data_IF_403020461784
#
_entry.id   IF_403020461784
#
_cell.length_a   1.000
_cell.length_b   1.000
_cell.length_c   1.000
_cell.angle_alpha   90.00
_cell.angle_beta   90.00
_cell.angle_gamma   90.00
#
_symmetry.space_group_name_H-M   'P 1'
#
loop_
_entity.id
_entity.type
_entity.pdbx_description
1 polymer ?
#
# COMPACT_ATOMS: atom_id res chain seq x y z
N UNK A 1 6.67 -5.83 25.65
CA UNK A 1 5.96 -7.26 25.70
C UNK A 1 6.26 -8.12 26.23
N UNK A 2 6.40 -8.25 28.00
CA UNK A 2 6.68 -9.11 28.60
C UNK A 2 6.68 -10.88 28.62
N UNK A 3 7.39 -11.49 28.08
CA UNK A 3 7.43 -13.00 28.31
C UNK A 3 7.32 -13.28 29.25
N UNK A 4 6.46 -14.14 29.97
CA UNK A 4 6.30 -14.94 31.13
C UNK A 4 6.35 -16.33 30.96
N UNK A 5 7.70 -16.64 31.52
CA UNK A 5 7.91 -17.61 31.48
C UNK A 5 7.80 -18.72 32.94
N UNK A 6 6.64 -19.84 32.86
CA UNK A 6 6.92 -20.57 33.93
C UNK A 6 7.30 -21.44 34.17
N UNK A 7 8.07 -21.40 35.43
CA UNK A 7 9.48 -22.33 35.77
C UNK A 7 9.00 -23.76 36.51
N UNK A 8 8.87 -24.49 35.78
CA UNK A 8 7.67 -26.08 36.51
C UNK A 8 9.55 -26.34 37.20
N UNK A 9 8.77 -27.15 38.38
CA UNK A 9 9.74 -27.60 39.60
C UNK A 9 9.77 -29.68 39.30
N UNK A 10 9.77 -29.71 37.86
CA UNK A 10 9.23 -31.10 37.58
C UNK A 10 10.30 -31.50 36.79
N UNK A 11 11.96 -31.12 37.09
CA UNK A 11 13.06 -31.90 36.53
C UNK A 11 14.04 -31.98 37.52
N UNK A 12 14.32 -32.58 38.86
CA UNK A 12 13.41 -33.73 39.12
C UNK A 12 12.55 -33.41 40.29
N UNK A 13 11.27 -33.89 40.21
CA UNK A 13 10.13 -34.12 41.34
C UNK A 13 10.76 -34.31 42.26
N UNK A 14 10.08 -33.56 43.50
CA UNK A 14 10.65 -33.44 44.83
C UNK A 14 10.24 -35.15 45.34
N UNK A 15 11.00 -35.48 45.65
CA UNK A 15 10.40 -36.93 46.44
C UNK A 15 11.26 -37.19 47.96
N UNK A 16 10.49 -36.73 48.83
CA UNK A 16 10.40 -37.01 50.02
C UNK A 16 10.78 -35.80 51.27
N UNK A 17 9.53 -35.43 51.00
CA UNK A 17 9.93 -33.74 51.79
C UNK A 17 10.99 -33.13 51.82
N UNK A 18 11.51 -32.77 50.82
CA UNK A 18 12.71 -31.71 50.26
C UNK A 18 12.37 -30.18 50.18
N UNK A 19 13.11 -29.99 50.83
CA UNK A 19 13.05 -28.19 50.83
C UNK A 19 12.16 -27.68 49.18
N UNK A 20 11.62 -26.79 49.83
CA UNK A 20 10.94 -26.03 48.56
C UNK A 20 11.88 -25.31 47.74
N UNK A 21 12.20 -25.29 46.73
CA UNK A 21 13.20 -24.53 45.88
C UNK A 21 12.76 -22.74 46.33
N UNK A 22 13.85 -22.62 47.04
CA UNK A 22 13.63 -20.72 47.08
C UNK A 22 14.14 -20.26 45.59
N UNK A 23 12.93 -19.89 45.02
CA UNK A 23 13.24 -19.27 43.44
C UNK A 23 11.64 -17.94 43.43
N UNK A 24 11.79 -16.93 42.42
CA UNK A 24 10.64 -17.16 41.74
C UNK A 24 10.03 -17.84 40.45
N UNK A 25 8.95 -18.43 40.78
CA UNK A 25 7.85 -19.29 39.76
C UNK A 25 8.07 -19.11 38.61
N UNK A 26 8.42 -17.60 38.34
CA UNK A 26 7.97 -16.60 37.08
C UNK A 26 9.38 -16.01 36.63
N UNK A 27 9.67 -16.49 35.61
CA UNK A 27 11.24 -15.61 35.44
C UNK A 27 10.74 -14.78 33.97
N UNK A 28 10.58 -13.42 34.13
CA UNK A 28 10.57 -12.27 33.75
C UNK A 28 12.08 -11.68 33.02
N UNK A 29 11.49 -11.97 31.51
CA UNK A 29 12.96 -11.64 30.94
C UNK A 29 11.93 -10.36 29.34
N UNK A 30 12.99 -9.15 29.91
CA UNK A 30 12.20 -8.15 28.77
C UNK A 30 13.24 -8.83 27.69
N UNK A 31 12.28 -9.18 26.41
CA UNK A 31 12.50 -9.13 25.38
C UNK A 31 12.18 -7.50 24.75
N UNK A 32 13.45 -7.22 24.89
CA UNK A 32 13.37 -6.21 23.80
C UNK A 32 14.33 -6.56 22.63
N UNK A 33 13.96 -7.29 21.98
CA UNK A 33 14.43 -7.10 20.72
C UNK A 33 14.03 -6.05 19.59
N UNK A 34 15.18 -4.66 19.72
CA UNK A 34 14.94 -4.04 19.08
C UNK A 34 15.23 -4.47 17.59
N UNK A 35 13.98 -4.24 16.65
CA UNK A 35 14.13 -4.90 15.28
C UNK A 35 14.49 -3.36 14.57
N UNK A 36 15.63 -3.11 14.03
CA UNK A 36 15.91 -2.36 12.58
C UNK A 36 14.61 -1.52 11.88
N UNK A 37 14.31 -0.70 12.02
CA UNK A 37 13.42 -0.07 10.75
C UNK A 37 13.79 -0.84 9.38
N UNK A 38 13.03 -1.26 8.86
CA UNK A 38 13.20 -1.50 7.33
C UNK A 38 12.66 -0.83 6.30
N UNK A 39 13.25 0.27 5.88
CA UNK A 39 12.40 1.15 4.97
C UNK A 39 12.13 0.19 3.53
N UNK A 40 10.27 0.69 2.98
CA UNK A 40 9.98 -0.11 1.92
C UNK A 40 10.80 0.69 0.46
N UNK A 41 11.23 -0.41 0.03
CA UNK A 41 11.70 -0.03 -1.46
C UNK A 41 10.76 -0.18 -2.87
N UNK A 42 10.51 0.11 -3.89
CA UNK A 42 10.10 -0.01 -5.22
C UNK A 42 10.44 -1.25 -5.89
N UNK A 43 9.48 -2.17 -6.04
CA UNK A 43 9.79 -3.20 -6.84
C UNK A 43 9.94 -2.26 -8.47
N UNK A 44 10.95 -3.46 -9.48
CA UNK A 44 10.65 -2.89 -10.38
C UNK A 44 9.03 -2.62 -11.49
N UNK A 45 8.97 -1.50 -12.31
CA UNK A 45 8.17 -0.97 -12.81
C UNK A 45 7.45 -2.42 -13.56
N UNK A 46 6.02 -2.38 -13.87
CA UNK A 46 5.30 -3.69 -14.72
C UNK A 46 5.77 -2.67 -15.91
N UNK A 47 5.58 -3.81 -17.04
CA UNK A 47 5.53 -3.62 -18.54
C UNK A 47 4.46 -2.42 -18.66
N UNK A 48 3.93 -1.94 -19.74
CA UNK A 48 2.64 -0.87 -19.73
C UNK A 48 1.95 -1.45 -20.33
N UNK A 49 0.63 -1.12 -20.28
CA UNK A 49 -0.95 -1.44 -20.50
C UNK A 49 -0.68 -1.64 -22.01
N UNK A 50 -1.74 -2.60 -22.37
CA UNK A 50 -1.94 -1.74 -23.67
C UNK A 50 -2.69 -0.83 -23.76
N UNK A 51 -2.36 0.09 -25.36
CA UNK A 51 -2.95 1.42 -25.14
C UNK A 51 -4.52 1.08 -25.14
N UNK A 52 -5.26 2.68 -24.21
CA UNK A 52 -6.87 1.93 -23.80
C UNK A 52 -7.61 3.10 -25.27
N UNK A 53 -8.79 3.20 -25.56
CA UNK A 53 -9.36 3.53 -26.14
C UNK A 53 -9.17 5.30 -26.13
N UNK A 54 -8.83 5.58 -24.55
CA UNK A 54 -8.65 6.90 -24.72
C UNK A 54 -6.53 7.44 -24.73
N UNK A 55 -6.06 6.71 -25.18
CA UNK A 55 -4.84 6.76 -25.78
C UNK A 55 -4.02 6.90 -24.83
N UNK A 56 -4.40 6.11 -23.77
CA UNK A 56 -3.16 6.16 -22.56
C UNK A 56 -2.70 4.83 -22.26
N UNK A 57 -1.51 4.74 -21.80
CA UNK A 57 -0.89 3.47 -20.93
C UNK A 57 -1.08 3.85 -19.84
N UNK A 58 -0.91 2.44 -18.85
CA UNK A 58 -0.62 2.35 -17.50
C UNK A 58 0.59 0.84 -17.22
N UNK A 59 1.27 1.80 -16.19
CA UNK A 59 2.58 0.98 -15.57
C UNK A 59 1.97 1.17 -14.15
N UNK A 60 2.83 -0.05 -13.45
CA UNK A 60 2.82 -0.23 -11.61
C UNK A 60 3.91 -0.62 -11.18
N UNK A 61 3.93 -0.33 -9.63
CA UNK A 61 4.99 -0.54 -9.12
C UNK A 61 4.58 -0.60 -7.73
N UNK A 62 4.37 -1.86 -7.06
CA UNK A 62 4.79 -2.05 -5.57
C UNK A 62 5.86 -1.73 -4.94
N UNK A 63 5.52 -1.17 -3.44
CA UNK A 63 6.17 -1.10 -2.24
C UNK A 63 6.60 -2.10 -1.82
N UNK A 64 7.44 -3.31 -2.54
CA UNK A 64 7.70 -4.70 -1.76
C UNK A 64 8.93 -5.34 -1.66
N UNK A 65 9.89 -4.68 -1.91
CA UNK A 65 11.13 -5.15 -2.60
C UNK A 65 12.17 -3.75 -1.75
N UNK A 66 12.52 -4.48 -0.69
CA UNK A 66 11.76 -4.68 0.61
C UNK A 66 10.39 -3.92 0.72
N UNK A 67 9.26 -4.84 1.67
CA UNK A 67 8.31 -4.42 2.54
C UNK A 67 8.92 -3.51 3.52
N UNK A 68 8.34 -2.62 3.65
CA UNK A 68 8.18 -1.66 4.98
C UNK A 68 8.12 -2.65 6.35
N UNK A 69 9.13 -2.52 7.27
CA UNK A 69 8.67 -3.48 8.54
C UNK A 69 9.33 -2.44 9.65
N UNK A 70 9.24 -2.81 11.23
CA UNK A 70 9.85 -2.36 12.08
C UNK A 70 9.78 -0.77 12.12
N UNK A 71 8.61 -0.33 11.73
CA UNK A 71 8.22 1.31 11.99
C UNK A 71 9.04 1.90 10.51
N UNK A 72 9.87 0.98 9.42
CA UNK A 72 10.36 1.78 8.26
C UNK A 72 9.39 2.32 7.61
N UNK A 73 9.64 3.72 7.03
CA UNK A 73 9.21 4.06 6.28
C UNK A 73 8.71 3.55 4.73
N UNK A 74 7.48 3.75 4.08
CA UNK A 74 6.89 3.71 2.91
C UNK A 74 7.40 3.90 1.89
N UNK A 75 7.20 3.48 0.55
CA UNK A 75 8.04 4.05 -0.43
C UNK A 75 7.61 5.31 -0.39
N UNK A 76 8.49 6.31 -1.27
CA UNK A 76 8.21 8.01 -1.73
C UNK A 76 7.97 7.25 -3.24
N UNK A 77 6.55 8.53 -3.50
CA UNK A 77 6.54 8.82 -4.81
C UNK A 77 4.83 8.01 -5.69
N UNK A 78 4.51 7.85 -6.55
CA UNK A 78 3.67 6.72 -7.24
C UNK A 78 3.45 5.70 -7.82
N UNK A 79 2.39 4.93 -7.02
CA UNK A 79 2.58 3.32 -7.40
C UNK A 79 2.35 2.98 -9.33
N UNK A 80 1.68 3.96 -9.68
CA UNK A 80 0.96 4.45 -11.19
C UNK A 80 1.61 5.16 -11.93
N UNK A 81 2.42 4.69 -13.10
CA UNK A 81 2.03 6.18 -14.29
C UNK A 81 1.31 6.19 -15.30
N UNK A 82 0.91 7.13 -15.84
CA UNK A 82 0.11 7.15 -17.50
C UNK A 82 1.20 7.95 -18.24
N UNK A 83 0.50 7.76 -19.34
CA UNK A 83 1.45 7.97 -20.60
C UNK A 83 0.68 7.83 -21.94
N UNK A 84 0.55 8.81 -22.88
CA UNK A 84 -0.17 9.07 -23.84
C UNK A 84 0.88 7.44 -25.11
N UNK A 85 -0.02 6.88 -25.29
CA UNK A 85 0.97 5.73 -26.38
C UNK A 85 0.80 5.97 -28.18
N UNK A 86 -0.03 7.00 -28.21
CA UNK A 86 0.05 7.62 -29.71
C UNK A 86 0.44 8.97 -30.05
N UNK A 87 1.95 9.07 -29.28
CA UNK A 87 2.27 10.83 -29.50
C UNK A 87 1.60 11.46 -29.75
N UNK A 88 0.43 11.79 -29.23
CA UNK A 88 -0.62 12.97 -29.74
C UNK A 88 -1.59 12.56 -30.77
N UNK A 89 -1.13 11.96 -31.28
CA UNK A 89 -2.35 11.38 -32.54
C UNK A 89 -3.46 11.06 -32.46
N UNK A 90 -4.00 10.74 -31.19
CA UNK A 90 -5.15 10.44 -30.41
C UNK A 90 -6.29 11.58 -30.57
N UNK A 91 -6.65 11.47 -31.80
CA UNK A 91 -8.41 11.90 -32.15
C UNK A 91 -9.16 11.48 -30.65
N UNK A 92 -9.03 12.37 -29.72
CA UNK A 92 -10.40 11.85 -28.72
C UNK A 92 -11.29 12.69 -29.47
N UNK A 93 -12.24 11.78 -29.96
CA UNK A 93 -13.53 11.57 -30.27
C UNK A 93 -14.19 12.96 -29.08
N UNK A 94 -13.88 14.09 -29.26
CA UNK A 94 -14.62 15.00 -28.57
C UNK A 94 -15.63 15.08 -29.12
N UNK A 95 -16.70 13.88 -28.42
CA UNK A 95 -18.26 14.42 -28.28
C UNK A 95 -18.08 15.71 -27.88
N UNK A 96 -17.81 16.82 -28.64
CA UNK A 96 -18.49 17.88 -28.83
C UNK A 96 -19.58 17.31 -29.46
N UNK A 97 -21.00 16.98 -28.90
CA UNK A 97 -22.30 17.67 -29.60
C UNK A 97 -22.22 19.16 -30.04
N UNK A 98 -21.37 19.10 -31.45
CA UNK A 98 -21.83 19.63 -32.50
C UNK A 98 -23.30 19.70 -32.88
N UNK A 99 -23.88 20.57 -32.23
CA UNK A 99 -25.60 21.17 -32.99
C UNK A 99 -26.16 20.14 -33.76
N UNK A 100 -26.72 19.25 -33.32
CA UNK A 100 -28.19 18.68 -33.94
C UNK A 100 -29.07 19.34 -33.10
N UNK A 101 -30.39 19.20 -33.69
CA UNK A 101 -31.59 20.08 -33.34
C UNK A 101 -31.76 21.22 -32.22
N UNK A 102 -31.61 22.54 -32.32
CA UNK A 102 -32.87 22.79 -33.61
C UNK A 102 -32.97 24.24 -34.04
N UNK A 103 -32.88 24.15 -35.32
CA UNK A 103 -33.00 24.92 -36.57
C UNK A 103 -34.40 25.22 -36.53
N UNK A 104 -35.11 25.36 -35.98
CA UNK A 104 -36.80 25.60 -36.06
C UNK A 104 -37.43 26.88 -35.20
N UNK A 105 -36.18 27.38 -34.24
CA UNK A 105 -36.71 28.12 -33.29
C UNK A 105 -36.31 29.73 -33.39
N UNK A 106 -36.21 30.57 -34.88
CA UNK A 106 -36.33 31.70 -35.33
C UNK A 106 -37.32 32.55 -35.02
N UNK A 107 -37.34 32.82 -33.61
CA UNK A 107 -38.42 33.66 -33.37
C UNK A 107 -37.61 34.67 -32.13
N UNK A 108 -37.61 35.42 -32.02
CA UNK A 108 -36.71 36.45 -31.35
C UNK A 108 -36.11 37.07 -30.36
N UNK A 109 -35.42 37.91 -29.80
CA UNK A 109 -34.48 38.29 -28.76
C UNK A 109 -33.12 38.05 -29.10
N UNK A 110 -32.56 39.42 -29.30
CA UNK A 110 -31.23 40.26 -29.00
C UNK A 110 -31.88 40.87 -27.69
N UNK A 111 -30.61 40.56 -26.80
CA UNK A 111 -30.68 42.02 -25.99
C UNK A 111 -29.01 42.49 -26.64
N UNK A 112 -29.31 44.03 -26.51
CA UNK A 112 -28.58 44.70 -26.57
C UNK A 112 -27.76 45.02 -25.15
N UNK A 113 -26.28 45.12 -24.92
CA UNK A 113 -25.72 45.54 -24.22
C UNK A 113 -24.02 45.00 -24.56
#
# INVERSE_FOLDING_TARGET
>A
MNLKFNVFTSNPSPVNSGQHCTGESTQTSDCSVICNPIHGSWTSWSSWSTCSHECSQVRRRICSNPPPKHGGQHCIGHDFLIKNCTGGMCRKLVSYRKHFLTALMFGSFYPNI
#
